data_IF_714164737492
#
_entry.id   IF_714164737492
#
_cell.length_a   1.000
_cell.length_b   1.000
_cell.length_c   1.000
_cell.angle_alpha   90.00
_cell.angle_beta   90.00
_cell.angle_gamma   90.00
#
_symmetry.space_group_name_H-M   'P 1'
#
loop_
_entity.id
_entity.type
_entity.pdbx_description
1 polymer ?
#
# COMPACT_ATOMS: atom_id res chain seq x y z
N UNK A 1 -52.18 -63.69 4.05
CA UNK A 1 -51.87 -62.35 4.80
C UNK A 1 -50.63 -62.13 4.73
N UNK A 2 -49.47 -62.25 3.36
CA UNK A 2 -48.02 -61.62 3.02
C UNK A 2 -47.75 -60.24 2.68
N UNK A 3 -49.17 -60.21 1.51
CA UNK A 3 -49.12 -59.79 0.15
C UNK A 3 -49.44 -58.04 0.81
N UNK A 4 -50.10 -57.83 1.99
CA UNK A 4 -50.75 -56.67 2.35
C UNK A 4 -49.52 -56.11 3.69
N UNK A 5 -48.86 -56.93 4.19
CA UNK A 5 -47.35 -56.28 4.86
C UNK A 5 -46.63 -55.60 4.02
N UNK A 6 -46.34 -55.75 2.26
CA UNK A 6 -45.42 -55.36 1.96
C UNK A 6 -45.52 -53.89 1.14
N UNK A 7 -47.30 -54.46 0.97
CA UNK A 7 -47.78 -52.59 0.77
C UNK A 7 -47.82 -51.70 1.67
N UNK A 8 -47.95 -51.80 2.84
CA UNK A 8 -47.49 -50.96 3.82
C UNK A 8 -46.26 -50.75 3.82
N UNK A 9 -45.18 -51.40 3.67
CA UNK A 9 -43.77 -50.87 3.79
C UNK A 9 -43.67 -50.42 3.02
N UNK A 10 -44.02 -50.78 1.22
CA UNK A 10 -43.75 -50.02 0.34
C UNK A 10 -44.65 -48.24 0.56
N UNK A 11 -45.67 -48.27 1.27
CA UNK A 11 -46.33 -47.08 1.21
C UNK A 11 -45.40 -46.26 2.36
N UNK A 12 -45.02 -46.54 3.25
CA UNK A 12 -44.24 -46.12 4.47
C UNK A 12 -42.85 -45.34 3.61
N UNK A 13 -42.28 -46.08 2.80
CA UNK A 13 -41.05 -45.90 1.84
C UNK A 13 -41.12 -44.86 0.94
N UNK A 14 -42.56 -44.27 0.26
CA UNK A 14 -42.85 -43.13 -0.17
C UNK A 14 -42.85 -41.89 -0.10
N UNK A 15 -43.65 -42.38 1.66
CA UNK A 15 -43.66 -41.03 2.60
C UNK A 15 -42.46 -40.82 3.23
N UNK A 16 -41.06 -40.83 3.03
CA UNK A 16 -39.79 -40.25 3.50
C UNK A 16 -39.14 -39.82 2.49
N UNK A 17 -39.65 -39.98 1.26
CA UNK A 17 -39.23 -39.08 0.13
C UNK A 17 -40.05 -37.89 -0.28
N UNK A 18 -40.67 -37.30 0.42
CA UNK A 18 -41.47 -36.00 0.44
C UNK A 18 -40.84 -35.30 1.32
N UNK A 19 -39.68 -35.40 1.90
CA UNK A 19 -39.44 -34.91 3.00
C UNK A 19 -39.26 -33.44 2.20
N UNK A 20 -39.72 -31.97 2.40
CA UNK A 20 -40.00 -30.59 1.60
C UNK A 20 -38.70 -29.86 2.59
N UNK A 21 -37.56 -30.15 1.88
CA UNK A 21 -36.85 -29.03 2.02
C UNK A 21 -36.92 -27.95 1.86
N UNK A 22 -37.66 -27.10 3.15
CA UNK A 22 -37.53 -25.59 2.68
C UNK A 22 -36.57 -24.82 2.96
N UNK A 23 -36.22 -24.54 1.83
CA UNK A 23 -34.54 -23.61 2.02
C UNK A 23 -35.33 -21.97 2.90
N UNK A 24 -34.42 -21.57 3.21
CA UNK A 24 -35.00 -20.29 4.16
C UNK A 24 -34.30 -19.29 3.35
N UNK A 25 -35.31 -18.92 2.69
CA UNK A 25 -35.39 -17.31 1.60
C UNK A 25 -35.24 -16.43 2.89
N UNK A 26 -33.97 -15.66 3.10
CA UNK A 26 -34.00 -14.43 3.53
C UNK A 26 -34.72 -13.62 2.83
N UNK A 27 -35.50 -13.18 3.73
CA UNK A 27 -36.66 -11.24 3.49
C UNK A 27 -35.67 -10.74 2.81
N UNK A 28 -35.70 -10.37 1.35
CA UNK A 28 -35.00 -9.33 1.25
C UNK A 28 -35.32 -8.01 1.51
N UNK A 29 -36.65 -7.70 1.87
CA UNK A 29 -37.15 -6.78 2.45
C UNK A 29 -36.35 -5.17 3.31
N UNK A 30 -35.28 -5.72 4.32
CA UNK A 30 -34.71 -5.51 5.22
C UNK A 30 -32.96 -5.13 4.73
N UNK A 31 -32.94 -4.67 3.23
CA UNK A 31 -31.81 -4.58 2.90
C UNK A 31 -31.23 -2.97 2.92
N UNK A 32 -31.71 -2.12 4.11
CA UNK A 32 -31.55 -0.70 3.46
C UNK A 32 -29.85 -0.73 4.20
N UNK A 33 -29.31 -0.28 2.80
CA UNK A 33 -27.98 -0.01 2.64
C UNK A 33 -27.51 1.63 3.93
N UNK A 34 -27.20 1.81 5.07
CA UNK A 34 -27.27 2.41 6.45
C UNK A 34 -26.42 3.63 6.06
N UNK A 35 -25.21 3.03 4.64
CA UNK A 35 -24.40 4.71 4.49
C UNK A 35 -24.05 4.83 3.54
N UNK A 36 -25.43 4.94 2.67
CA UNK A 36 -25.98 5.71 1.35
C UNK A 36 -25.57 7.03 1.31
N UNK A 37 -25.78 8.08 2.63
CA UNK A 37 -25.29 8.96 2.70
C UNK A 37 -24.27 9.34 3.26
N UNK A 38 -23.77 8.66 3.90
CA UNK A 38 -22.20 8.66 4.33
C UNK A 38 -21.57 9.40 2.92
N UNK A 39 -20.81 10.62 2.92
CA UNK A 39 -20.24 11.77 2.32
C UNK A 39 -18.82 10.84 2.04
N UNK A 40 -18.87 10.14 1.05
CA UNK A 40 -17.33 10.28 0.64
C UNK A 40 -16.96 11.17 0.78
N UNK A 41 -16.21 11.61 2.01
CA UNK A 41 -15.39 12.99 2.14
C UNK A 41 -14.21 11.84 1.46
N UNK A 42 -13.73 12.45 0.46
CA UNK A 42 -12.61 11.88 -0.69
C UNK A 42 -11.50 11.80 0.57
N UNK A 43 -10.79 10.62 1.40
CA UNK A 43 -9.77 10.12 2.05
C UNK A 43 -8.60 10.35 1.18
N UNK A 44 -8.61 11.53 0.19
CA UNK A 44 -7.55 11.70 -0.59
C UNK A 44 -6.33 12.13 0.55
N UNK A 45 -5.48 11.31 0.91
CA UNK A 45 -4.67 11.78 1.71
C UNK A 45 -3.91 12.45 1.21
N UNK A 46 -3.72 14.27 2.28
CA UNK A 46 -2.78 15.16 1.84
C UNK A 46 -1.35 15.16 0.83
N UNK A 47 -1.41 15.66 -0.16
CA UNK A 47 -0.44 15.37 -0.82
C UNK A 47 0.20 16.85 -1.69
N UNK A 48 1.58 17.22 -0.78
CA UNK A 48 2.52 18.03 -0.67
C UNK A 48 2.63 18.63 -1.77
N UNK A 49 2.89 20.05 -2.34
CA UNK A 49 3.24 20.88 -3.89
C UNK A 49 5.16 20.47 -3.90
N UNK A 50 5.16 20.92 -4.86
CA UNK A 50 6.69 20.97 -4.96
C UNK A 50 8.03 22.02 -4.00
N UNK A 51 7.28 22.55 -4.22
CA UNK A 51 7.75 24.00 -2.91
C UNK A 51 7.57 23.38 -1.61
N UNK A 52 7.00 23.16 -1.22
CA UNK A 52 6.70 22.43 -0.09
C UNK A 52 7.23 21.47 0.05
N UNK A 53 7.41 20.81 -0.31
CA UNK A 53 8.11 19.55 -0.11
C UNK A 53 9.56 19.64 -0.20
N UNK A 54 10.23 20.50 -1.05
CA UNK A 54 11.40 21.02 -0.71
C UNK A 54 11.68 22.27 0.19
N UNK A 55 10.84 23.06 1.21
CA UNK A 55 11.29 23.70 2.16
C UNK A 55 11.21 22.78 2.96
N UNK A 56 10.19 21.56 3.24
CA UNK A 56 10.08 20.60 4.17
C UNK A 56 11.57 19.89 4.18
N UNK A 57 11.78 19.03 3.47
CA UNK A 57 12.92 18.42 3.24
C UNK A 57 13.90 18.87 4.07
N UNK A 58 14.89 18.08 4.54
CA UNK A 58 16.27 18.33 5.08
C UNK A 58 17.26 18.10 3.75
N UNK A 59 17.02 17.23 3.11
CA UNK A 59 17.57 16.66 2.00
C UNK A 59 16.76 16.18 0.48
N UNK A 60 17.35 16.86 -0.65
CA UNK A 60 16.77 16.55 -1.69
C UNK A 60 17.43 16.15 -2.92
N UNK A 61 17.57 14.75 -3.53
CA UNK A 61 18.25 14.59 -4.50
C UNK A 61 17.28 13.65 -5.79
N UNK A 62 17.78 14.38 -7.37
CA UNK A 62 17.36 13.77 -8.21
C UNK A 62 18.20 12.52 -8.92
N UNK A 63 17.16 11.47 -8.99
CA UNK A 63 17.76 10.16 -9.21
C UNK A 63 17.23 9.72 -10.55
N UNK A 64 17.49 8.92 -11.37
CA UNK A 64 16.94 8.14 -12.15
C UNK A 64 17.05 6.57 -11.60
N UNK A 65 18.30 6.03 -11.02
CA UNK A 65 18.69 4.95 -10.41
C UNK A 65 17.97 4.90 -9.14
N UNK A 66 17.19 4.22 -8.49
CA UNK A 66 16.18 3.80 -7.63
C UNK A 66 15.87 2.53 -8.00
N UNK A 67 16.21 1.40 -6.54
CA UNK A 67 15.95 0.56 -6.44
C UNK A 67 15.14 -0.30 -5.01
N UNK A 68 14.20 -1.33 -4.70
CA UNK A 68 13.32 -1.16 -3.35
C UNK A 68 15.04 -2.47 -3.27
N UNK A 69 15.86 -2.17 -2.11
CA UNK A 69 16.61 -3.62 -1.83
C UNK A 69 16.19 -4.57 -0.79
N UNK A 70 14.95 -3.85 -0.05
CA UNK A 70 14.25 -4.60 1.08
C UNK A 70 12.63 -4.23 1.92
N UNK A 71 12.19 -5.01 1.78
CA UNK A 71 10.74 -4.73 2.52
C UNK A 71 10.22 -5.79 3.61
N UNK A 72 9.64 -4.83 4.70
CA UNK A 72 9.10 -5.66 5.40
C UNK A 72 7.86 -5.77 5.23
N UNK A 73 6.52 -6.45 5.05
CA UNK A 73 5.00 -6.18 5.03
C UNK A 73 4.24 -7.77 5.76
N UNK A 74 3.80 -7.76 6.47
CA UNK A 74 2.95 -8.79 7.08
C UNK A 74 2.91 -8.64 8.89
N UNK A 75 3.33 -7.96 9.48
CA UNK A 75 3.17 -7.65 11.03
C UNK A 75 3.94 -6.65 11.00
N UNK A 76 2.70 -5.27 11.42
CA UNK A 76 2.81 -4.18 11.83
C UNK A 76 2.56 -2.85 10.09
N UNK A 77 3.14 -2.27 10.46
CA UNK A 77 3.31 -0.72 9.74
C UNK A 77 4.11 -1.37 8.70
N UNK A 78 4.09 -1.67 7.72
CA UNK A 78 4.81 -1.68 6.05
C UNK A 78 5.81 -0.80 5.98
N UNK A 79 7.30 -1.23 5.91
CA UNK A 79 8.60 -0.36 5.31
C UNK A 79 9.35 -0.37 4.44
N UNK A 80 9.35 -0.26 3.22
CA UNK A 80 10.04 -0.57 2.42
C UNK A 80 12.00 0.33 2.69
N UNK A 81 12.65 -0.49 2.07
CA UNK A 81 13.95 0.06 2.10
C UNK A 81 14.35 0.13 0.64
N UNK A 82 14.82 1.68 -0.13
CA UNK A 82 15.30 1.87 -1.19
C UNK A 82 16.93 2.10 -1.02
N UNK A 83 17.62 2.23 -2.16
CA UNK A 83 18.35 2.25 -2.72
C UNK A 83 19.38 3.43 -3.66
N UNK A 84 19.45 3.98 -3.91
CA UNK A 84 19.77 5.36 -4.43
C UNK A 84 21.63 4.60 -5.18
N UNK A 85 21.32 4.48 -6.47
CA UNK A 85 22.61 3.77 -6.44
C UNK A 85 23.32 5.17 -7.79
N UNK A 86 22.65 6.08 -7.95
CA UNK A 86 23.39 7.20 -8.82
C UNK A 86 22.22 8.76 -8.72
N UNK A 87 22.56 9.76 -8.75
CA UNK A 87 22.32 11.17 -8.86
C UNK A 87 22.63 12.46 -8.35
N UNK A 88 22.04 13.00 -8.57
CA UNK A 88 22.63 14.62 -8.26
C UNK A 88 22.07 15.04 -6.94
N UNK A 89 22.55 15.91 -6.03
CA UNK A 89 22.56 16.17 -4.97
C UNK A 89 21.78 17.37 -4.90
N UNK A 90 20.29 17.95 -5.40
CA UNK A 90 20.34 18.96 -5.61
C UNK A 90 19.79 20.21 -4.29
N UNK A 91 19.95 19.45 -2.63
CA UNK A 91 19.87 20.36 -1.66
C UNK A 91 19.79 19.21 -0.52
N UNK A 92 20.88 19.84 0.20
CA UNK A 92 20.72 19.54 1.92
C UNK A 92 20.84 20.79 2.57
N UNK A 93 20.16 20.78 3.71
CA UNK A 93 20.11 21.69 5.05
C UNK A 93 21.80 21.41 5.83
N UNK A 94 22.44 20.64 5.76
CA UNK A 94 23.54 20.08 6.19
C UNK A 94 24.52 19.84 4.97
N UNK A 95 25.71 20.23 5.47
CA UNK A 95 26.74 19.83 4.47
C UNK A 95 27.25 18.63 4.18
N UNK A 96 26.42 17.60 3.85
CA UNK A 96 26.50 16.21 3.58
C UNK A 96 26.42 15.75 2.19
N UNK A 97 27.88 15.33 2.03
CA UNK A 97 28.22 15.02 1.04
C UNK A 97 27.85 13.23 0.75
N UNK A 98 26.66 13.36 -0.21
CA UNK A 98 26.25 11.87 -0.57
C UNK A 98 27.19 10.86 -0.92
N UNK A 99 27.20 9.83 -0.31
CA UNK A 99 28.12 8.61 -0.96
C UNK A 99 27.10 7.54 -1.47
N UNK A 100 27.23 6.77 -2.40
CA UNK A 100 26.15 5.71 -3.48
C UNK A 100 26.96 4.46 -3.03
N UNK A 101 26.19 3.33 -2.96
CA UNK A 101 24.75 3.41 -3.23
C UNK A 101 24.31 3.83 -1.69
N UNK A 102 23.25 4.90 -1.65
CA UNK A 102 22.65 6.01 -0.31
C UNK A 102 20.90 4.73 -0.21
N UNK A 103 21.19 4.80 0.80
CA UNK A 103 19.75 3.90 1.62
C UNK A 103 18.88 4.59 2.34
N UNK A 104 17.73 5.01 1.73
CA UNK A 104 16.75 5.84 2.73
C UNK A 104 15.43 4.59 3.07
N UNK A 105 14.70 5.05 4.12
CA UNK A 105 13.41 4.07 4.45
C UNK A 105 12.02 4.76 3.91
N UNK A 106 10.87 4.14 3.73
CA UNK A 106 9.57 4.70 3.33
C UNK A 106 8.58 3.80 3.81
N UNK A 107 7.93 4.68 4.39
CA UNK A 107 7.04 3.87 5.13
C UNK A 107 5.54 3.53 4.68
N UNK A 108 5.53 4.30 3.05
CA UNK A 108 4.85 3.38 1.86
C UNK A 108 5.59 3.21 0.52
N UNK A 109 4.63 2.23 0.02
CA UNK A 109 5.24 1.88 -1.46
C UNK A 109 5.74 3.04 -2.45
N UNK A 110 6.34 3.57 -2.35
CA UNK A 110 6.61 4.78 -3.95
C UNK A 110 6.40 4.04 -5.33
N UNK A 111 5.25 4.64 -5.97
CA UNK A 111 5.41 4.61 -7.14
C UNK A 111 6.70 5.36 -8.01
N UNK A 112 7.47 4.53 -8.23
CA UNK A 112 8.32 5.11 -9.33
C UNK A 112 8.07 4.41 -10.51
N UNK A 113 6.53 4.82 -11.07
CA UNK A 113 6.72 4.96 -12.94
C UNK A 113 7.81 5.56 -13.08
N UNK A 114 8.98 4.79 -13.98
CA UNK A 114 10.05 5.67 -14.94
C UNK A 114 9.84 5.05 -16.28
N UNK A 115 10.04 6.10 -17.12
CA UNK A 115 10.43 5.84 -18.21
C UNK A 115 11.98 5.88 -18.10
N UNK A 116 12.14 5.20 -18.87
CA UNK A 116 14.09 4.71 -18.81
C UNK A 116 14.74 5.62 -18.60
N UNK A 117 14.74 7.08 -18.86
CA UNK A 117 15.53 7.95 -18.41
C UNK A 117 14.92 9.50 -17.80
N UNK A 118 13.96 8.73 -17.02
CA UNK A 118 13.51 10.20 -16.48
C UNK A 118 13.84 10.01 -14.65
N UNK A 119 14.79 10.95 -14.46
CA UNK A 119 14.84 11.34 -12.85
C UNK A 119 13.95 11.59 -12.08
N UNK A 120 13.59 11.32 -10.79
CA UNK A 120 12.64 11.45 -9.59
C UNK A 120 13.34 12.28 -8.81
N UNK A 121 12.62 13.14 -8.37
CA UNK A 121 12.63 13.74 -7.16
C UNK A 121 12.70 12.85 -5.66
N UNK A 122 13.49 12.90 -5.16
CA UNK A 122 13.56 11.96 -3.78
C UNK A 122 13.85 13.06 -2.97
N UNK A 123 12.57 13.36 -2.05
CA UNK A 123 12.44 13.95 -0.90
C UNK A 123 12.47 13.06 0.25
N UNK A 124 13.14 14.12 1.12
CA UNK A 124 14.37 13.17 2.32
C UNK A 124 14.47 14.23 3.44
N UNK A 125 13.75 13.22 4.85
CA UNK A 125 13.29 13.50 5.90
C UNK A 125 14.45 13.28 6.82
N UNK A 126 15.57 13.49 8.02
CA UNK A 126 16.13 13.09 9.24
C UNK A 126 14.99 11.51 9.41
N UNK A 127 15.53 10.41 9.72
CA UNK A 127 15.12 9.08 9.92
C UNK A 127 14.38 9.37 11.60
N UNK A 128 12.96 9.17 11.49
CA UNK A 128 12.65 9.50 12.86
C UNK A 128 12.21 7.69 13.79
N UNK A 129 12.98 7.02 14.15
CA UNK A 129 12.43 6.43 14.92
C UNK A 129 13.25 4.86 14.35
N UNK A 130 13.06 3.67 14.11
CA UNK A 130 13.15 2.56 13.52
C UNK A 130 14.97 2.51 13.66
N UNK A 131 15.50 2.95 14.88
CA UNK A 131 16.97 2.72 15.10
C UNK A 131 17.92 1.16 15.19
N UNK A 132 16.95 0.03 15.34
CA UNK A 132 17.98 -0.99 15.31
C UNK A 132 18.26 -1.01 13.50
N UNK A 133 17.17 -0.86 12.82
CA UNK A 133 17.13 -0.94 11.13
C UNK A 133 18.29 0.25 10.70
N UNK A 134 18.41 1.17 11.05
CA UNK A 134 19.07 2.68 11.22
C UNK A 134 20.81 2.05 10.89
N UNK A 135 21.24 1.58 12.34
CA UNK A 135 22.13 0.91 12.46
C UNK A 135 22.71 0.07 11.82
N UNK A 136 21.67 -0.97 11.87
CA UNK A 136 21.81 -2.32 10.98
C UNK A 136 22.09 -2.35 8.97
N UNK A 137 21.32 -1.36 9.12
CA UNK A 137 21.36 -1.21 7.41
C UNK A 137 22.08 0.34 7.24
N UNK A 138 23.05 0.71 8.33
CA UNK A 138 23.39 2.62 7.77
C UNK A 138 22.22 3.72 7.41
N UNK A 139 21.15 3.63 7.17
CA UNK A 139 20.02 4.31 7.07
C UNK A 139 20.04 5.63 8.24
N UNK A 140 20.06 6.54 7.39
CA UNK A 140 19.95 7.92 8.46
C UNK A 140 18.44 8.82 7.72
N UNK A 141 18.21 8.77 6.94
CA UNK A 141 16.79 9.32 6.37
C UNK A 141 15.88 8.85 6.21
N UNK A 142 14.55 9.45 5.57
CA UNK A 142 13.44 8.65 5.29
C UNK A 142 12.66 9.61 4.48
N UNK A 143 11.84 8.83 3.67
CA UNK A 143 11.06 9.27 2.86
C UNK A 143 10.20 10.39 3.45
N UNK A 144 9.63 11.67 3.26
CA UNK A 144 8.83 12.78 3.19
C UNK A 144 7.77 12.26 3.50
N UNK A 145 7.27 12.25 4.67
CA UNK A 145 5.60 11.43 4.39
C UNK A 145 4.70 12.94 3.78
N UNK A 146 4.13 12.34 3.17
CA UNK A 146 2.82 13.12 2.25
C UNK A 146 3.64 14.11 0.63
N UNK A 147 5.09 13.71 0.57
CA UNK A 147 5.60 14.09 -0.38
C UNK A 147 5.29 13.54 -1.68
N UNK A 148 5.29 14.01 -3.19
CA UNK A 148 4.90 13.33 -4.13
C UNK A 148 5.80 12.41 -4.85
N UNK A 149 5.50 11.47 -5.66
CA UNK A 149 6.52 11.26 -6.52
C UNK A 149 6.34 11.94 -7.80
N UNK A 150 7.56 13.16 -8.11
CA UNK A 150 7.97 14.04 -8.97
C UNK A 150 8.86 13.74 -10.07
N UNK A 151 8.16 13.58 -11.59
CA UNK A 151 9.79 12.95 -12.33
C UNK A 151 9.79 14.32 -12.36
N UNK A 152 11.06 14.28 -12.74
CA UNK A 152 11.75 16.11 -13.41
C UNK A 152 11.88 15.72 -14.93
N UNK A 153 11.07 16.89 -15.36
CA UNK A 153 10.96 16.91 -16.42
C UNK A 153 12.32 17.18 -17.10
N UNK A 154 12.68 16.65 -17.77
CA UNK A 154 13.89 17.19 -18.13
C UNK A 154 14.04 18.10 -19.55
N UNK A 155 12.63 18.21 -19.98
CA UNK A 155 12.37 19.41 -20.95
C UNK A 155 13.02 20.85 -20.55
N UNK A 156 12.84 21.47 -19.50
CA UNK A 156 13.16 22.57 -18.92
C UNK A 156 14.72 22.43 -19.00
N UNK A 157 15.74 22.28 -19.91
CA UNK A 157 16.98 22.84 -19.79
C UNK A 157 17.11 23.73 -21.17
#
# INVERSE_FOLDING_TARGET
MKNFTFYILFAFLLFSVLSCEKEYQRPRKYEIDLFKNEKKDSNQAYVMSEDEAYGISDMVVASSDISVTDSSSGRGKAIYIYSINSGDLLFSKRDSVISYPYRFLSNQRLNLKKEKNDSVYVFLEKLKGYKSIAEMKQIKYQWLKGAPVYLLDNAKK
#
